data_IF_644954302921
#
_entry.id   IF_644954302921
#
_cell.length_a   1.000
_cell.length_b   1.000
_cell.length_c   1.000
_cell.angle_alpha   90.00
_cell.angle_beta   90.00
_cell.angle_gamma   90.00
#
_symmetry.space_group_name_H-M   'P 1'
#
loop_
_entity.id
_entity.type
_entity.pdbx_description
1 polymer ?
#
# COMPACT_ATOMS: atom_id res chain seq x y z
N UNK A 1 11.78 -13.13 -9.12
CA UNK A 1 12.85 -11.97 -9.55
C UNK A 1 14.02 -12.65 -8.60
N UNK A 2 14.14 -13.03 -7.58
CA UNK A 2 15.79 -14.02 -7.03
C UNK A 2 15.81 -15.22 -7.38
N UNK A 3 14.90 -15.47 -7.54
CA UNK A 3 15.24 -17.04 -8.30
C UNK A 3 15.45 -17.01 -9.81
N UNK A 4 14.83 -16.36 -10.29
CA UNK A 4 15.30 -15.98 -11.86
C UNK A 4 16.84 -15.05 -12.00
N UNK A 5 17.36 -14.43 -11.10
CA UNK A 5 18.87 -14.16 -10.55
C UNK A 5 19.92 -15.54 -10.28
N UNK A 6 19.43 -16.01 -9.62
CA UNK A 6 20.18 -17.24 -9.13
C UNK A 6 20.20 -18.16 -10.05
N UNK A 7 19.36 -18.46 -11.40
CA UNK A 7 19.52 -19.58 -12.40
C UNK A 7 20.04 -18.70 -13.36
N UNK A 8 20.52 -16.90 -13.21
CA UNK A 8 20.98 -16.28 -14.47
C UNK A 8 20.52 -15.94 -15.36
N UNK A 9 18.48 -16.20 -15.51
CA UNK A 9 17.89 -15.70 -16.53
C UNK A 9 17.26 -14.65 -16.12
N UNK A 10 17.31 -14.00 -15.13
CA UNK A 10 16.19 -12.51 -15.09
C UNK A 10 16.86 -11.77 -15.58
N UNK A 11 17.64 -11.25 -16.47
CA UNK A 11 18.41 -10.58 -17.85
C UNK A 11 17.55 -10.79 -19.02
N UNK A 12 16.68 -11.95 -19.10
CA UNK A 12 16.33 -12.60 -20.08
C UNK A 12 14.57 -12.79 -20.08
N UNK A 13 14.37 -12.17 -18.88
CA UNK A 13 12.90 -12.41 -18.21
C UNK A 13 12.27 -11.37 -18.04
N UNK A 14 11.23 -10.67 -18.22
CA UNK A 14 10.22 -9.81 -18.00
C UNK A 14 9.13 -10.24 -16.74
N UNK A 15 8.89 -9.19 -15.99
CA UNK A 15 8.16 -9.94 -14.76
C UNK A 15 7.02 -8.83 -14.71
N UNK A 16 5.99 -9.43 -15.22
CA UNK A 16 4.34 -8.56 -15.32
C UNK A 16 3.50 -9.66 -14.31
N UNK A 17 3.14 -8.29 -13.25
CA UNK A 17 2.89 -8.90 -12.16
C UNK A 17 1.24 -8.03 -12.64
N UNK A 18 0.46 -9.15 -12.42
CA UNK A 18 -1.51 -9.16 -12.34
C UNK A 18 -2.14 -8.93 -11.01
N UNK A 19 -2.65 -7.73 -10.54
CA UNK A 19 -2.77 -7.90 -8.98
C UNK A 19 -4.48 -6.97 -8.54
N UNK A 20 -5.03 -7.58 -7.64
CA UNK A 20 -5.96 -7.17 -7.42
C UNK A 20 -5.64 -5.44 -6.29
N UNK A 21 -4.20 -6.07 -5.50
CA UNK A 21 -3.72 -5.30 -4.83
C UNK A 21 -3.49 -4.22 -5.17
N UNK A 22 -2.98 -3.93 -6.21
CA UNK A 22 -2.37 -3.14 -6.36
C UNK A 22 -3.22 -1.61 -6.51
N UNK A 23 -3.64 -0.32 -5.52
CA UNK A 23 -4.52 0.98 -5.82
C UNK A 23 -3.91 2.07 -5.70
N UNK A 24 -2.66 2.54 -5.19
CA UNK A 24 -2.17 3.24 -5.08
C UNK A 24 -0.53 3.51 -5.20
N UNK A 25 0.35 4.70 -5.00
CA UNK A 25 1.41 4.74 -5.52
C UNK A 25 2.97 4.29 -4.70
N UNK A 26 2.50 3.70 -3.17
CA UNK A 26 3.20 3.35 -2.34
C UNK A 26 3.17 1.83 -3.49
N UNK A 27 1.96 1.23 -3.41
CA UNK A 27 2.32 -0.82 -4.10
C UNK A 27 2.88 -0.43 -5.43
N UNK A 28 3.02 0.25 -6.20
CA UNK A 28 3.09 0.50 -7.74
C UNK A 28 5.06 0.75 -7.35
N UNK A 29 5.60 1.52 -6.58
CA UNK A 29 6.54 1.80 -5.96
C UNK A 29 7.60 0.32 -5.62
N UNK A 30 6.56 -0.24 -4.49
CA UNK A 30 7.23 -1.19 -4.15
C UNK A 30 7.21 -2.72 -5.08
N UNK A 31 6.00 -2.32 -5.82
CA UNK A 31 6.32 -3.74 -6.70
C UNK A 31 7.34 -3.63 -7.77
N UNK A 32 7.45 -2.98 -8.49
CA UNK A 32 8.81 -2.05 -9.62
C UNK A 32 9.78 -2.09 -8.90
N UNK A 33 10.41 -1.64 -7.14
CA UNK A 33 11.32 -1.71 -6.73
C UNK A 33 11.61 -3.10 -6.34
N UNK A 34 11.03 -4.46 -6.46
CA UNK A 34 11.27 -5.35 -6.38
C UNK A 34 11.26 -5.95 -7.43
N UNK A 35 11.25 -5.77 -8.66
CA UNK A 35 11.85 -6.28 -9.76
C UNK A 35 10.75 -6.58 -10.89
N UNK A 36 9.51 -6.18 -10.81
CA UNK A 36 8.54 -6.14 -11.49
C UNK A 36 8.55 -5.39 -12.80
N UNK A 37 8.40 -5.65 -14.42
CA UNK A 37 8.79 -4.58 -15.45
C UNK A 37 6.96 -4.04 -15.94
N UNK A 38 6.22 -4.47 -15.58
CA UNK A 38 5.41 -4.28 -15.99
C UNK A 38 3.99 -4.24 -14.93
N UNK A 39 3.00 -3.34 -14.45
CA UNK A 39 1.71 -4.05 -13.52
C UNK A 39 0.35 -3.36 -14.29
N UNK A 40 -0.58 -4.75 -14.10
CA UNK A 40 -1.86 -4.50 -14.17
C UNK A 40 -2.64 -4.49 -12.64
N UNK A 41 -3.18 -3.52 -13.00
CA UNK A 41 -4.17 -3.11 -11.53
C UNK A 41 -5.28 -3.29 -12.02
N UNK A 42 -5.27 -4.58 -12.07
CA UNK A 42 -7.63 -5.48 -12.75
C UNK A 42 -8.57 -4.60 -12.14
N UNK A 43 -8.30 -4.69 -10.74
CA UNK A 43 -9.37 -4.60 -9.91
C UNK A 43 -9.42 -3.09 -9.59
N UNK A 44 -8.51 -2.17 -9.68
CA UNK A 44 -8.41 -1.10 -9.13
C UNK A 44 -9.28 -0.21 -10.81
N UNK A 45 -8.90 -0.94 -11.85
CA UNK A 45 -10.01 -0.12 -12.94
C UNK A 45 -10.83 -0.88 -13.07
N UNK A 46 -11.56 -1.81 -12.86
CA UNK A 46 -12.69 -2.60 -12.24
C UNK A 46 -13.49 -1.71 -11.31
N UNK A 47 -13.15 -1.41 -10.02
CA UNK A 47 -13.45 -0.55 -9.52
C UNK A 47 -13.76 0.87 -10.02
N UNK A 48 -12.81 1.42 -10.52
CA UNK A 48 -13.12 2.75 -11.58
C UNK A 48 -14.01 2.49 -12.39
N UNK A 49 -14.73 1.41 -12.98
CA UNK A 49 -15.28 1.29 -14.09
C UNK A 49 -17.01 1.19 -13.67
N UNK A 50 -16.66 0.77 -12.47
CA UNK A 50 -17.85 0.49 -11.34
C UNK A 50 -18.42 1.88 -10.57
N UNK A 51 -17.30 3.19 -10.33
CA UNK A 51 -17.85 4.49 -9.71
C UNK A 51 -18.31 5.36 -11.39
N UNK A 52 -18.24 4.89 -11.72
CA UNK A 52 -18.24 5.93 -13.60
C UNK A 52 -19.48 4.96 -14.18
N UNK A 53 -19.84 4.01 -13.80
CA UNK A 53 -21.30 3.31 -13.93
C UNK A 53 -22.39 3.88 -13.06
N UNK A 54 -22.22 3.77 -11.84
CA UNK A 54 -22.64 5.15 -10.31
C UNK A 54 -23.02 6.16 -10.97
N UNK A 55 -22.38 6.94 -11.68
CA UNK A 55 -22.63 8.17 -11.85
C UNK A 55 -21.22 8.53 -10.66
N UNK A 56 -20.80 8.30 -9.54
CA UNK A 56 -20.19 8.31 -8.93
C UNK A 56 -18.62 9.55 -9.11
N UNK A 57 -17.93 9.45 -10.43
CA UNK A 57 -17.11 9.88 -11.33
C UNK A 57 -17.82 10.62 -12.02
N UNK A 58 -17.57 11.82 -12.74
CA UNK A 58 -18.26 12.72 -13.91
C UNK A 58 -17.36 12.59 -14.95
N UNK A 59 -16.67 11.61 -15.30
CA UNK A 59 -16.44 11.28 -16.48
C UNK A 59 -16.93 10.22 -17.53
N UNK A 60 -16.05 9.51 -18.62
CA UNK A 60 -16.03 8.31 -19.07
C UNK A 60 -14.90 7.70 -18.33
N UNK A 61 -14.75 6.12 -18.63
CA UNK A 61 -14.43 5.29 -18.22
C UNK A 61 -12.88 5.42 -18.53
N UNK A 62 -12.46 5.82 -19.94
CA UNK A 62 -11.40 5.69 -20.55
C UNK A 62 -10.48 7.18 -20.04
N UNK A 63 -11.13 8.45 -19.77
CA UNK A 63 -10.49 9.34 -19.66
C UNK A 63 -10.38 9.12 -17.43
N UNK A 64 -11.29 8.46 -16.68
CA UNK A 64 -10.82 8.14 -15.40
C UNK A 64 -9.77 7.07 -15.76
N UNK A 65 -9.86 5.99 -16.04
CA UNK A 65 -8.36 4.98 -16.12
C UNK A 65 -7.01 5.79 -16.54
N UNK A 66 -7.45 7.03 -17.51
CA UNK A 66 -6.23 7.71 -18.11
C UNK A 66 -5.78 8.83 -16.83
N UNK A 67 -6.56 9.37 -16.40
CA UNK A 67 -6.34 9.90 -15.13
C UNK A 67 -5.66 9.37 -14.05
N UNK A 68 -5.94 8.15 -13.86
CA UNK A 68 -5.67 7.13 -12.42
C UNK A 68 -3.95 6.94 -12.86
N UNK A 69 -3.93 6.18 -14.22
CA UNK A 69 -2.47 5.71 -14.97
C UNK A 69 -1.38 7.10 -14.72
N UNK A 70 -2.33 8.29 -14.80
CA UNK A 70 -1.36 9.54 -14.88
C UNK A 70 -1.16 10.16 -13.79
N UNK A 71 -1.87 9.84 -12.58
CA UNK A 71 -2.02 9.90 -11.50
C UNK A 71 -0.63 9.12 -10.46
N UNK A 72 -0.39 8.12 -10.80
CA UNK A 72 0.26 7.03 -10.56
C UNK A 72 2.05 7.17 -10.79
N UNK A 73 1.96 7.60 -12.31
CA UNK A 73 3.30 7.61 -12.73
C UNK A 73 4.02 9.24 -12.03
N UNK A 74 3.17 10.22 -12.19
CA UNK A 74 3.07 11.44 -11.28
C UNK A 74 4.06 11.09 -10.03
N UNK A 75 3.43 10.11 -9.40
CA UNK A 75 3.61 9.84 -7.92
C UNK A 75 5.16 9.10 -8.09
N UNK A 76 5.39 8.26 -8.45
CA UNK A 76 6.04 7.13 -9.18
C UNK A 76 7.41 8.24 -9.71
N UNK A 77 7.14 8.88 -9.86
CA UNK A 77 8.36 10.07 -10.62
C UNK A 77 8.42 11.01 -9.57
N UNK A 78 7.63 10.84 -8.27
CA UNK A 78 8.03 12.02 -7.31
C UNK A 78 9.14 11.27 -6.19
N UNK A 79 8.69 9.49 -5.83
CA UNK A 79 9.32 9.39 -5.28
C UNK A 79 10.75 8.37 -5.46
N UNK A 80 11.10 8.36 -6.96
CA UNK A 80 12.30 8.14 -7.88
C UNK A 80 13.29 9.63 -7.46
N UNK A 81 12.04 10.58 -7.54
CA UNK A 81 13.59 12.29 -7.48
C UNK A 81 13.72 12.32 -6.28
N UNK A 82 13.08 12.02 -5.20
CA UNK A 82 13.05 11.55 -3.69
C UNK A 82 14.26 10.84 -3.41
N UNK A 83 14.76 9.51 -3.66
CA UNK A 83 15.56 8.88 -4.11
C UNK A 83 16.67 9.20 -4.65
N UNK A 84 17.18 10.41 -6.02
CA UNK A 84 18.32 10.96 -6.78
C UNK A 84 17.80 9.81 -8.19
N UNK A 85 16.96 9.14 -8.08
CA UNK A 85 17.32 8.26 -9.30
C UNK A 85 16.35 8.89 -10.75
N UNK A 86 17.05 8.52 -11.45
CA UNK A 86 16.37 9.05 -12.63
C UNK A 86 15.87 8.47 -13.75
N UNK A 87 16.39 7.54 -13.91
CA UNK A 87 15.81 6.02 -14.80
C UNK A 87 14.65 5.47 -14.17
N UNK A 88 13.73 4.59 -14.61
CA UNK A 88 13.06 3.45 -13.99
C UNK A 88 13.69 2.01 -14.10
N UNK A 89 14.50 2.11 -15.11
CA UNK A 89 15.69 0.95 -15.12
C UNK A 89 16.59 0.78 -14.01
N UNK A 90 16.74 1.83 -13.41
CA UNK A 90 17.77 2.09 -12.00
C UNK A 90 17.26 1.75 -10.49
N UNK A 91 16.08 1.93 -10.96
CA UNK A 91 15.10 2.04 -9.71
C UNK A 91 14.17 0.46 -10.27
N UNK A 92 14.16 0.09 -10.67
CA UNK A 92 13.59 -1.31 -11.13
C UNK A 92 14.96 -2.91 -10.56
N UNK A 93 13.97 -3.79 -9.40
CA UNK A 93 14.92 -4.04 -8.72
C UNK A 93 15.97 -3.82 -7.35
N UNK A 94 15.84 -2.12 -7.56
CA UNK A 94 16.86 -1.54 -6.54
C UNK A 94 16.70 -1.98 -4.69
N UNK A 95 15.58 -2.23 -4.78
CA UNK A 95 14.99 -2.86 -3.37
C UNK A 95 15.26 -1.64 -2.49
N UNK A 96 15.32 -0.35 -2.33
CA UNK A 96 15.57 1.05 -1.16
C UNK A 96 14.68 0.85 -0.58
N UNK A 97 13.72 -0.73 0.18
CA UNK A 97 12.98 -0.05 1.12
C UNK A 97 13.56 -1.34 2.72
N UNK A 98 12.69 -0.71 3.71
CA UNK A 98 12.55 -1.55 4.82
C UNK A 98 12.16 -1.93 4.94
N UNK A 99 11.95 -3.47 5.77
CA UNK A 99 10.55 -4.50 6.18
C UNK A 99 10.76 -3.60 7.54
N UNK A 100 9.32 -3.51 7.79
CA UNK A 100 8.70 -2.84 9.40
C UNK A 100 7.73 -4.16 9.46
N UNK A 101 7.90 -4.64 11.07
CA UNK A 101 7.01 -5.51 11.05
C UNK A 101 6.64 -7.46 10.25
N UNK A 102 7.86 -7.21 9.60
CA UNK A 102 7.92 -9.03 9.04
C UNK A 102 8.90 -9.46 9.63
N UNK A 103 8.72 -11.04 10.40
CA UNK A 103 9.45 -11.78 10.28
C UNK A 103 11.29 -11.83 9.55
N UNK A 104 12.09 -11.76 10.56
CA UNK A 104 13.40 -11.84 9.51
C UNK A 104 13.83 -13.23 8.46
N UNK A 105 13.14 -14.45 9.22
CA UNK A 105 12.66 -15.76 8.57
C UNK A 105 11.71 -15.62 7.09
N UNK A 106 11.03 -14.22 7.33
CA UNK A 106 9.94 -14.29 5.83
C UNK A 106 10.44 -12.93 5.31
N UNK A 107 11.48 -13.01 5.41
CA UNK A 107 12.27 -11.21 4.54
C UNK A 107 13.32 -11.64 3.96
N UNK A 108 14.24 -12.88 4.90
CA UNK A 108 15.11 -13.71 3.83
C UNK A 108 15.19 -14.39 3.02
N UNK A 109 13.41 -14.66 2.98
CA UNK A 109 13.12 -16.27 2.03
C UNK A 109 12.52 -15.22 1.10
N UNK A 110 11.97 -14.61 0.66
CA UNK A 110 11.42 -13.83 0.13
C UNK A 110 11.67 -12.14 -0.55
N UNK A 111 12.22 -11.48 0.28
CA UNK A 111 12.69 -9.91 -0.03
C UNK A 111 14.20 -10.01 0.40
N UNK A 112 14.79 -11.29 -0.11
CA UNK A 112 16.23 -11.13 0.26
C UNK A 112 17.24 -10.40 0.43
N UNK A 113 17.94 -9.43 0.89
CA UNK A 113 18.41 -7.81 0.78
C UNK A 113 17.68 -7.09 1.53
N UNK A 114 16.89 -7.42 1.69
CA UNK A 114 15.79 -6.34 2.35
C UNK A 114 15.95 -5.83 4.14
N UNK A 115 16.56 -4.43 4.49
CA UNK A 115 16.92 -4.60 5.87
C UNK A 115 15.74 -4.95 6.79
N UNK A 116 15.92 -4.96 7.72
CA UNK A 116 14.26 -5.08 8.75
C UNK A 116 14.84 -4.92 10.49
N UNK A 117 14.68 -3.88 10.28
CA UNK A 117 15.33 -3.50 12.02
C UNK A 117 14.07 -3.89 13.22
N UNK A 118 12.63 -3.80 12.74
CA UNK A 118 11.72 -4.48 13.42
C UNK A 118 11.08 -5.91 13.03
N UNK A 119 11.29 -6.79 13.78
CA UNK A 119 10.71 -8.34 13.21
C UNK A 119 8.77 -7.87 13.56
N UNK A 120 7.91 -8.72 13.59
CA UNK A 120 6.78 -9.08 13.81
C UNK A 120 6.45 -10.67 13.08
N UNK A 121 5.38 -10.26 12.00
CA UNK A 121 4.37 -11.27 11.77
C UNK A 121 5.18 -12.04 10.82
N UNK A 122 4.62 -13.24 10.76
CA UNK A 122 5.19 -14.09 9.32
C UNK A 122 4.09 -14.74 8.70
N UNK A 123 4.44 -15.85 7.77
CA UNK A 123 4.07 -16.12 6.93
C UNK A 123 1.80 -16.61 7.25
N UNK A 124 2.01 -17.36 8.14
CA UNK A 124 0.56 -17.64 9.05
C UNK A 124 -0.11 -16.61 9.57
N UNK A 125 0.61 -15.42 9.89
CA UNK A 125 -0.45 -14.44 10.47
C UNK A 125 -0.82 -13.77 9.03
N UNK A 126 -0.25 -13.38 8.15
CA UNK A 126 -0.23 -12.91 6.56
C UNK A 126 -1.57 -13.79 5.98
N UNK A 127 -1.59 -15.10 5.67
CA UNK A 127 -2.45 -16.18 5.53
C UNK A 127 -3.44 -15.88 6.02
N UNK A 128 -3.67 -16.08 7.45
CA UNK A 128 -5.02 -16.18 8.69
C UNK A 128 -5.58 -14.78 8.10
N UNK A 129 -5.14 -13.39 8.01
CA UNK A 129 -5.45 -12.14 7.08
C UNK A 129 -6.64 -12.70 5.81
N UNK A 130 -5.99 -13.04 5.26
CA UNK A 130 -5.78 -12.97 3.78
C UNK A 130 -7.20 -13.59 4.30
N UNK A 131 -7.01 -14.62 4.88
CA UNK A 131 -8.49 -15.81 4.91
C UNK A 131 -9.57 -15.03 5.46
N UNK A 132 -9.20 -14.33 6.34
CA UNK A 132 -10.25 -13.50 7.13
C UNK A 132 -10.58 -12.59 6.13
N UNK A 133 -10.24 -11.99 5.36
CA UNK A 133 -11.03 -11.17 4.74
C UNK A 133 -11.73 -12.05 3.50
N UNK A 134 -10.97 -13.01 2.97
CA UNK A 134 -11.88 -13.88 2.10
C UNK A 134 -13.58 -14.29 2.43
N UNK A 135 -13.20 -14.72 3.94
CA UNK A 135 -14.59 -14.85 4.98
C UNK A 135 -15.50 -13.74 4.85
N UNK A 136 -14.92 -12.77 5.11
CA UNK A 136 -15.67 -11.43 5.14
C UNK A 136 -16.68 -11.38 3.95
N UNK A 137 -15.59 -11.69 2.56
CA UNK A 137 -16.33 -10.94 1.63
C UNK A 137 -17.58 -11.99 1.11
N UNK A 138 -17.28 -13.63 1.51
CA UNK A 138 -18.52 -14.38 1.06
C UNK A 138 -19.00 -15.41 2.13
N UNK A 139 -19.04 -15.05 3.29
CA UNK A 139 -19.53 -15.33 4.03
C UNK A 139 -20.76 -14.52 4.65
N UNK A 140 -21.64 -14.28 4.17
CA UNK A 140 -22.65 -13.22 4.32
C UNK A 140 -23.61 -13.26 3.46
N UNK A 141 -24.82 -13.07 3.96
CA UNK A 141 -26.01 -12.32 3.43
C UNK A 141 -25.30 -10.80 3.20
N UNK A 142 -25.49 -10.32 1.94
CA UNK A 142 -24.83 -8.78 1.69
C UNK A 142 -26.26 -7.87 2.25
N UNK A 143 -26.37 -7.77 3.41
CA UNK A 143 -27.37 -6.76 4.24
C UNK A 143 -27.00 -5.57 4.45
N UNK A 144 -25.67 -5.49 3.51
CA UNK A 144 -25.30 -3.84 3.72
C UNK A 144 -24.76 -3.85 1.93
N UNK A 145 -25.20 -2.73 0.93
CA UNK A 145 -24.35 -2.01 0.00
C UNK A 145 -23.10 -1.38 0.60
N UNK A 146 -23.29 -0.80 1.81
CA UNK A 146 -21.98 0.56 1.86
C UNK A 146 -21.27 -0.54 2.43
N UNK A 147 -19.92 -0.83 2.31
CA UNK A 147 -18.31 -0.95 1.98
C UNK A 147 -18.20 -0.44 3.60
N UNK A 148 -18.15 -1.20 4.85
CA UNK A 148 -17.36 -0.28 6.45
C UNK A 148 -16.36 0.08 5.76
N UNK A 149 -15.69 0.97 6.10
CA UNK A 149 -14.79 2.27 6.50
C UNK A 149 -13.84 1.87 7.11
N UNK A 150 -12.84 1.33 7.61
CA UNK A 150 -12.17 0.73 8.79
C UNK A 150 -11.23 1.61 9.02
N UNK A 151 -10.91 3.00 8.20
CA UNK A 151 -10.40 4.38 8.56
C UNK A 151 -8.63 3.63 8.42
N UNK A 152 -8.15 3.05 7.62
CA UNK A 152 -7.18 2.83 7.28
C UNK A 152 -6.18 3.82 6.62
N UNK A 153 -6.44 4.87 6.15
CA UNK A 153 -5.91 5.86 5.48
C UNK A 153 -5.56 7.27 6.54
N UNK A 154 -7.11 7.46 7.39
CA UNK A 154 -7.64 8.73 8.15
C UNK A 154 -8.50 7.89 9.50
N UNK A 155 -8.34 8.66 10.75
CA UNK A 155 -9.10 8.28 11.67
C UNK A 155 -10.55 8.38 11.12
N UNK A 156 -11.55 6.85 11.93
CA UNK A 156 -12.52 7.11 11.83
C UNK A 156 -12.89 6.18 13.19
N UNK A 157 -14.05 6.75 13.46
CA UNK A 157 -14.62 6.17 15.09
C UNK A 157 -14.93 4.92 15.11
N UNK A 158 -14.36 3.82 16.42
CA UNK A 158 -14.72 2.51 15.76
C UNK A 158 -13.57 1.56 14.67
N UNK A 159 -12.40 2.68 13.86
CA UNK A 159 -12.09 2.66 12.77
C UNK A 159 -10.52 1.92 13.64
N UNK A 160 -9.16 1.93 12.41
CA UNK A 160 -7.84 1.46 13.22
C UNK A 160 -7.47 3.15 13.83
N UNK A 161 -7.02 2.33 15.03
CA UNK A 161 -6.13 3.03 15.98
C UNK A 161 -4.81 3.70 15.22
N UNK A 162 -5.01 5.32 15.63
CA UNK A 162 -3.75 5.94 14.64
C UNK A 162 -3.22 6.34 15.80
N UNK A 163 -1.82 6.63 15.96
CA UNK A 163 -0.65 7.67 16.63
C UNK A 163 -1.70 8.96 17.01
N UNK A 164 -1.69 9.41 15.73
CA UNK A 164 -2.74 10.97 15.42
C UNK A 164 -3.99 10.87 15.28
N UNK A 165 -4.89 11.09 16.16
CA UNK A 165 -6.58 10.91 16.27
C UNK A 165 -6.68 12.24 16.94
N UNK A 166 -8.33 13.08 17.36
CA UNK A 166 -8.84 13.76 17.41
C UNK A 166 -8.33 13.99 18.97
N UNK A 167 -8.52 12.78 19.59
CA UNK A 167 -7.94 13.37 21.69
C UNK A 167 -6.20 13.38 21.65
N UNK A 168 -5.32 12.88 20.93
CA UNK A 168 -3.71 12.99 20.61
C UNK A 168 -3.82 14.80 20.48
N UNK A 169 -4.16 14.98 19.33
CA UNK A 169 -4.19 16.35 18.66
C UNK A 169 -4.69 17.04 19.51
N UNK A 170 -5.91 17.22 20.09
CA UNK A 170 -6.59 18.18 21.08
C UNK A 170 -5.67 18.35 22.53
N UNK A 171 -5.32 17.19 22.90
CA UNK A 171 -4.35 17.23 24.18
C UNK A 171 -3.10 18.21 24.20
N UNK A 172 -2.60 17.83 23.00
CA UNK A 172 -1.15 18.40 22.45
C UNK A 172 -1.49 20.09 22.30
N UNK A 173 -2.72 20.09 21.32
CA UNK A 173 -2.91 21.62 21.17
C UNK A 173 -3.04 22.51 22.20
N UNK A 174 -4.09 21.80 23.30
CA UNK A 174 -4.01 22.49 24.82
C UNK A 174 -3.30 22.98 25.60
N UNK A 175 -2.31 21.43 25.62
CA UNK A 175 -0.77 21.58 26.31
C UNK A 175 0.03 22.77 25.85
N UNK A 176 -0.11 23.39 24.64
CA UNK A 176 0.74 24.17 24.25
C UNK A 176 0.38 25.56 24.29
N UNK A 177 -0.78 25.93 23.81
CA UNK A 177 -2.03 27.18 23.88
C UNK A 177 -1.99 27.31 25.04
N UNK A 178 -1.72 26.62 26.28
CA UNK A 178 -2.18 27.01 27.51
C UNK A 178 -0.90 27.22 28.76
N UNK A 179 0.42 26.40 28.37
CA UNK A 179 1.20 25.81 28.62
C UNK A 179 1.41 25.44 29.79
N UNK A 180 0.45 24.21 29.67
CA UNK A 180 0.28 22.83 30.48
C UNK A 180 0.41 21.88 30.42
N UNK A 181 1.70 21.93 31.45
CA UNK A 181 2.64 20.19 31.26
C UNK A 181 1.41 19.42 31.75
N UNK A 182 0.23 19.66 32.46
CA UNK A 182 -0.27 18.46 32.77
C UNK A 182 -1.21 17.78 31.42
N UNK A 183 -1.69 18.67 30.82
CA UNK A 183 -2.21 17.94 29.87
C UNK A 183 -1.44 17.63 28.79
N UNK A 184 0.01 18.24 28.80
CA UNK A 184 0.80 17.03 28.03
C UNK A 184 1.15 16.06 28.32
N UNK A 185 1.03 15.66 29.43
CA UNK A 185 0.98 14.23 30.01
C UNK A 185 -0.10 13.13 29.61
N UNK A 186 -1.32 14.18 29.01
CA UNK A 186 -2.59 13.41 28.28
C UNK A 186 -2.09 13.10 27.05
N UNK A 187 -0.89 13.51 26.49
CA UNK A 187 -0.96 13.28 25.23
C UNK A 187 -0.26 11.87 24.97
#
# INVERSE_FOLDING_TARGET
HHHLISVGKRVQTALVVETGEMREVMHAALLLGYGASAINPYMSFAILQDLVDRQEIQLNYEMARKNYIKALCKGLFKVMSKMGISTIRSYRGAKLFEAVGLSTALTDAYFGGTASSVGGIRLQEIAADAIALHHQAFRGTIDSLTLEHKGLYSFRKDGEKHAWNPETISALQQATRLGSYKKFKEY
#
